data_IF_929026456279
#
_entry.id   IF_929026456279
#
_cell.length_a   1.000
_cell.length_b   1.000
_cell.length_c   1.000
_cell.angle_alpha   90.00
_cell.angle_beta   90.00
_cell.angle_gamma   90.00
#
_symmetry.space_group_name_H-M   'P 1'
#
loop_
_entity.id
_entity.type
_entity.pdbx_description
1 polymer ?
#
# COMPACT_ATOMS: atom_id res chain seq x y z
N UNK A 1 -8.09 0.46 15.13
CA UNK A 1 -7.48 0.99 15.72
C UNK A 1 -5.72 0.63 15.47
N UNK A 2 -4.64 1.71 14.87
CA UNK A 2 -3.98 1.39 14.53
C UNK A 2 -2.83 1.54 16.08
N UNK A 3 -1.81 0.60 16.27
CA UNK A 3 -0.63 0.82 17.27
C UNK A 3 0.36 0.48 16.61
N UNK A 4 1.59 1.35 16.64
CA UNK A 4 2.88 0.92 16.15
C UNK A 4 3.89 1.26 17.41
N UNK A 5 4.46 0.07 17.62
CA UNK A 5 5.73 -0.19 18.37
C UNK A 5 6.65 -0.25 17.52
N UNK A 6 8.14 0.57 17.87
CA UNK A 6 9.03 1.01 17.30
C UNK A 6 9.92 -0.65 17.08
N UNK A 7 10.28 -0.88 15.47
CA UNK A 7 10.92 -2.00 15.02
C UNK A 7 10.01 -2.92 14.20
N UNK A 8 8.64 -2.64 14.02
CA UNK A 8 7.70 -3.57 13.77
C UNK A 8 7.31 -3.30 12.66
N UNK A 9 6.72 -4.44 11.63
CA UNK A 9 5.88 -3.88 10.84
C UNK A 9 4.74 -3.55 10.42
N UNK A 10 4.05 -2.79 9.99
CA UNK A 10 2.96 -2.33 9.85
C UNK A 10 2.06 -3.19 8.93
N UNK A 11 1.33 -4.17 9.77
CA UNK A 11 0.69 -5.32 8.84
C UNK A 11 -0.95 -4.39 9.16
N UNK A 12 -1.10 -4.19 7.84
CA UNK A 12 -2.68 -4.19 7.87
C UNK A 12 -3.29 -5.20 7.23
N UNK A 13 -4.21 -5.70 7.67
CA UNK A 13 -5.29 -6.50 7.94
C UNK A 13 -6.38 -6.62 6.99
N UNK A 14 -6.64 -7.71 6.04
CA UNK A 14 -7.75 -7.61 4.98
C UNK A 14 -8.75 -8.45 5.24
N UNK A 15 -9.09 -9.34 6.50
CA UNK A 15 -10.01 -10.16 7.03
C UNK A 15 -11.62 -9.34 6.68
N UNK A 16 -12.15 -9.72 5.91
CA UNK A 16 -13.29 -9.49 5.61
C UNK A 16 -13.36 -8.50 4.58
N UNK A 17 -12.31 -7.95 4.27
CA UNK A 17 -12.48 -7.07 3.26
C UNK A 17 -12.19 -7.83 1.44
N UNK A 18 -13.18 -7.83 1.15
CA UNK A 18 -13.39 -8.49 -0.63
C UNK A 18 -13.42 -7.36 -1.31
N UNK A 19 -13.07 -6.18 -1.50
CA UNK A 19 -12.71 -4.87 -2.67
C UNK A 19 -12.24 -3.70 -1.81
N UNK A 20 -11.93 -3.05 -2.45
CA UNK A 20 -11.76 -1.42 -2.16
C UNK A 20 -11.65 -0.56 -3.22
N UNK A 21 -11.68 0.78 -3.14
CA UNK A 21 -12.01 1.64 -4.48
C UNK A 21 -10.11 1.98 -4.61
N UNK A 22 -10.00 2.02 -5.87
CA UNK A 22 -8.59 2.73 -6.69
C UNK A 22 -8.47 3.73 -6.07
N UNK A 23 -9.16 4.78 -5.82
CA UNK A 23 -8.97 6.51 -4.75
C UNK A 23 -7.94 5.21 -3.72
N UNK A 24 -8.48 4.89 -2.50
CA UNK A 24 -8.22 4.23 -1.67
C UNK A 24 -6.85 3.45 -1.95
N UNK A 25 -6.68 2.71 -2.85
CA UNK A 25 -5.41 2.13 -3.14
C UNK A 25 -4.23 2.95 -3.60
N UNK A 26 -4.68 3.83 -4.54
CA UNK A 26 -3.58 4.77 -4.45
C UNK A 26 -3.36 6.01 -3.03
N UNK A 27 -4.60 6.35 -2.60
CA UNK A 27 -4.17 7.33 -1.59
C UNK A 27 -3.03 6.50 -0.37
N UNK A 28 -3.74 5.21 0.41
CA UNK A 28 -3.36 4.59 1.15
C UNK A 28 -1.62 4.25 0.90
N UNK A 29 -1.50 3.51 0.00
CA UNK A 29 -0.66 2.59 -0.93
C UNK A 29 -0.16 3.37 -1.85
N UNK A 30 -0.24 3.85 -2.83
CA UNK A 30 0.75 4.60 -4.37
C UNK A 30 1.43 5.84 -3.67
N UNK A 31 0.64 6.75 -2.64
CA UNK A 31 0.95 7.56 -2.58
C UNK A 31 2.45 7.22 -0.79
N UNK A 32 1.99 6.45 -0.50
CA UNK A 32 2.96 5.86 0.44
C UNK A 32 4.23 5.25 0.01
N UNK A 33 4.09 4.60 -1.33
CA UNK A 33 5.36 3.99 -1.85
C UNK A 33 5.79 4.92 -2.14
N UNK A 34 5.33 5.98 -2.86
CA UNK A 34 6.32 7.24 -3.49
C UNK A 34 7.17 7.72 -2.12
N UNK A 35 6.42 8.02 -0.99
CA UNK A 35 7.06 9.01 0.39
C UNK A 35 8.26 7.97 0.88
N UNK A 36 7.74 6.30 1.24
CA UNK A 36 8.99 6.11 2.03
C UNK A 36 9.48 5.09 0.44
N UNK A 37 9.76 5.23 -0.55
CA UNK A 37 10.62 4.35 -1.36
C UNK A 37 10.39 3.13 -0.84
N UNK A 38 10.60 2.07 -2.09
CA UNK A 38 10.50 0.81 -2.82
C UNK A 38 11.15 0.45 -1.63
N UNK A 39 12.41 0.22 -1.02
CA UNK A 39 12.43 -0.79 -0.04
C UNK A 39 12.24 -0.87 1.53
N UNK A 40 11.86 0.77 1.77
CA UNK A 40 11.22 1.03 3.06
C UNK A 40 9.69 0.49 2.95
N UNK A 41 9.12 0.54 1.83
CA UNK A 41 7.62 0.05 2.06
C UNK A 41 7.61 -1.03 2.06
N UNK A 42 8.41 -1.79 1.51
CA UNK A 42 8.10 -3.34 1.62
C UNK A 42 9.00 -3.90 2.90
N UNK A 43 9.94 -3.15 3.54
CA UNK A 43 10.08 -3.79 5.19
C UNK A 43 9.39 -3.25 6.35
N UNK A 44 8.62 -2.43 5.82
CA UNK A 44 7.73 -1.29 6.88
C UNK A 44 6.62 -1.77 6.72
N UNK A 45 5.66 -2.38 5.47
CA UNK A 45 4.49 -2.51 5.41
C UNK A 45 4.28 -4.05 4.60
N UNK A 46 3.44 -4.81 5.83
CA UNK A 46 2.90 -6.24 5.48
C UNK A 46 1.48 -6.12 5.32
N UNK A 47 0.68 -6.27 3.78
CA UNK A 47 -0.33 -6.98 4.01
C UNK A 47 -0.61 -8.03 4.63
N UNK A 48 -2.06 -8.65 5.58
CA UNK A 48 -2.20 -9.59 5.95
C UNK A 48 -3.54 -9.48 5.14
N UNK A 49 -3.99 -11.18 4.95
CA UNK A 49 -5.56 -11.31 4.65
C UNK A 49 -6.06 -11.09 3.21
N UNK A 50 -4.99 -10.25 2.50
CA UNK A 50 -5.47 -9.56 1.33
C UNK A 50 -5.79 -10.71 0.40
N UNK A 51 -6.89 -10.90 -0.46
CA UNK A 51 -7.21 -11.20 -1.72
C UNK A 51 -6.29 -10.73 -3.08
N UNK A 52 -6.84 -11.80 -3.84
CA UNK A 52 -5.80 -11.31 -5.23
C UNK A 52 -6.39 -10.12 -5.84
N UNK A 53 -7.92 -9.88 -5.45
CA UNK A 53 -8.57 -8.77 -5.66
C UNK A 53 -8.31 -7.64 -5.16
N UNK A 54 -7.99 -7.65 -3.84
CA UNK A 54 -7.38 -6.32 -3.53
C UNK A 54 -5.60 -6.17 -3.40
N UNK A 55 -4.92 -7.50 -3.60
CA UNK A 55 -3.71 -7.18 -4.26
C UNK A 55 -3.48 -6.74 -5.71
N UNK A 56 -4.50 -7.10 -6.17
CA UNK A 56 -4.48 -6.62 -7.45
C UNK A 56 -4.61 -4.76 -8.07
N UNK A 57 -5.69 -4.43 -7.13
CA UNK A 57 -5.61 -3.16 -6.66
C UNK A 57 -4.64 -2.41 -6.42
N UNK A 58 -3.91 -2.53 -4.98
CA UNK A 58 -2.92 -2.24 -4.57
C UNK A 58 -1.87 -1.95 -5.39
N UNK A 59 -1.51 -3.03 -6.21
CA UNK A 59 -0.16 -3.06 -7.33
C UNK A 59 -0.76 -2.30 -8.04
N UNK A 60 -1.43 -1.87 -8.67
CA UNK A 60 -2.33 -1.39 -9.48
C UNK A 60 -1.86 -0.41 -9.84
N UNK A 61 -2.33 0.81 -8.01
CA UNK A 61 -2.46 2.00 -8.08
C UNK A 61 -0.69 2.14 -7.89
N UNK A 62 0.14 1.31 -7.36
CA UNK A 62 1.83 1.70 -7.20
C UNK A 62 2.12 1.82 -8.33
N UNK A 63 1.93 1.08 -8.92
CA UNK A 63 2.16 0.80 -10.60
C UNK A 63 2.00 2.45 -11.03
N UNK A 64 0.54 2.93 -11.11
CA UNK A 64 0.25 4.15 -12.04
C UNK A 64 0.73 5.29 -11.30
N UNK A 65 0.79 5.06 -10.03
CA UNK A 65 1.81 6.35 -9.06
C UNK A 65 3.15 6.51 -9.33
N UNK A 66 3.60 4.93 -9.47
CA UNK A 66 5.54 5.33 -10.28
C UNK A 66 5.23 6.14 -11.39
N UNK A 67 4.22 5.76 -12.22
CA UNK A 67 4.38 6.34 -13.64
C UNK A 67 4.07 8.01 -13.97
N UNK A 68 3.20 7.77 -12.61
CA UNK A 68 2.70 9.37 -12.89
C UNK A 68 3.69 10.77 -11.70
N UNK A 69 4.09 10.12 -10.97
CA UNK A 69 5.01 10.78 -9.56
C UNK A 69 6.24 10.98 -10.18
N UNK A 70 6.51 10.44 -11.37
CA UNK A 70 8.17 10.31 -11.75
C UNK A 70 7.86 12.09 -12.54
N UNK A 71 7.19 13.04 -12.88
CA UNK A 71 6.49 13.99 -14.06
C UNK A 71 6.30 15.26 -13.08
N UNK A 72 6.96 15.17 -11.53
CA UNK A 72 6.22 16.59 -10.80
C UNK A 72 7.46 16.46 -10.10
N UNK A 73 9.04 16.81 -10.86
CA UNK A 73 10.35 17.03 -10.07
C UNK A 73 10.75 18.26 -10.82
#
# INVERSE_FOLDING_TARGET
MVSALSGNKVVIDFEDVYVISSSFADEAFGKLFIILGPMLFMNTIELANADSAVEALINRAIMLRMQTGLGES
#
